data_IF_448749816080
#
_entry.id   IF_448749816080
#
_cell.length_a   1.000
_cell.length_b   1.000
_cell.length_c   1.000
_cell.angle_alpha   90.00
_cell.angle_beta   90.00
_cell.angle_gamma   90.00
#
_symmetry.space_group_name_H-M   'P 1'
#
loop_
_entity.id
_entity.type
_entity.pdbx_description
1 polymer ?
#
# COMPACT_ATOMS: atom_id res chain seq x y z
N UNK A 1 -97.60 -105.68 -99.06
CA UNK A 1 -96.89 -105.61 -100.14
C UNK A 1 -98.08 -105.79 -101.33
N UNK A 2 -99.04 -105.78 -100.79
CA UNK A 2 -100.13 -105.78 -101.00
C UNK A 2 -101.25 -104.83 -101.70
N UNK A 3 -100.74 -103.60 -102.53
CA UNK A 3 -101.02 -102.37 -103.49
C UNK A 3 -100.54 -102.69 -104.86
N UNK A 4 -99.81 -103.74 -104.91
CA UNK A 4 -99.47 -103.72 -106.78
C UNK A 4 -99.98 -104.22 -107.72
N UNK A 5 -101.35 -104.69 -107.20
CA UNK A 5 -102.32 -105.30 -108.15
C UNK A 5 -103.54 -104.76 -108.88
N UNK A 6 -103.79 -103.40 -107.82
CA UNK A 6 -105.35 -103.02 -108.45
C UNK A 6 -105.45 -101.79 -108.51
N UNK A 7 -104.32 -101.01 -108.19
CA UNK A 7 -104.43 -99.22 -108.59
C UNK A 7 -103.32 -98.56 -109.04
N UNK A 8 -103.10 -98.17 -110.08
CA UNK A 8 -101.51 -97.30 -110.73
C UNK A 8 -101.15 -96.48 -110.24
N UNK A 9 -101.34 -95.78 -109.10
CA UNK A 9 -100.30 -94.72 -108.81
C UNK A 9 -99.67 -94.52 -107.63
N UNK A 10 -98.75 -94.33 -107.64
CA UNK A 10 -97.21 -93.88 -106.83
C UNK A 10 -97.58 -92.82 -105.81
N UNK A 11 -98.75 -92.73 -105.03
CA UNK A 11 -98.71 -91.95 -103.60
C UNK A 11 -98.37 -92.03 -102.79
N UNK A 12 -98.30 -92.70 -101.81
CA UNK A 12 -97.31 -93.77 -101.35
C UNK A 12 -95.66 -93.55 -100.77
N UNK A 13 -95.56 -93.43 -102.58
CA UNK A 13 -93.87 -93.13 -101.98
C UNK A 13 -93.46 -91.87 -102.54
N UNK A 14 -94.67 -91.29 -103.00
CA UNK A 14 -94.28 -89.98 -103.15
C UNK A 14 -93.92 -89.14 -101.55
N UNK A 15 -95.17 -89.47 -100.79
CA UNK A 15 -95.64 -89.43 -99.42
C UNK A 15 -94.23 -89.37 -98.46
N UNK A 16 -93.92 -90.72 -98.78
CA UNK A 16 -92.14 -91.33 -98.40
C UNK A 16 -91.48 -90.65 -98.53
N UNK A 17 -91.14 -90.47 -99.90
CA UNK A 17 -89.77 -89.38 -100.51
C UNK A 17 -89.94 -88.30 -99.41
N UNK A 18 -91.11 -87.00 -99.78
CA UNK A 18 -91.52 -86.03 -98.94
C UNK A 18 -91.27 -85.88 -97.81
N UNK A 19 -91.37 -87.38 -97.03
CA UNK A 19 -91.51 -86.98 -95.53
C UNK A 19 -89.43 -87.70 -95.12
N UNK A 20 -88.82 -88.14 -95.92
CA UNK A 20 -87.41 -88.67 -95.85
C UNK A 20 -86.76 -87.28 -96.57
N UNK A 21 -87.33 -86.40 -97.67
CA UNK A 21 -86.35 -84.61 -97.61
C UNK A 21 -86.76 -84.34 -96.26
N UNK A 22 -88.45 -83.80 -95.84
CA UNK A 22 -88.36 -83.30 -94.57
C UNK A 22 -87.66 -83.85 -93.33
N UNK A 23 -87.19 -84.99 -93.46
CA UNK A 23 -86.33 -85.32 -92.21
C UNK A 23 -84.88 -85.46 -92.57
N UNK A 24 -84.28 -85.20 -93.81
CA UNK A 24 -83.29 -85.13 -94.23
C UNK A 24 -82.83 -83.24 -94.07
N UNK A 25 -83.98 -82.51 -94.23
CA UNK A 25 -84.41 -81.43 -93.65
C UNK A 25 -84.13 -81.11 -92.37
N UNK A 26 -84.91 -81.50 -91.82
CA UNK A 26 -84.65 -81.39 -90.15
C UNK A 26 -83.64 -82.15 -89.18
N UNK A 27 -82.81 -83.36 -90.07
CA UNK A 27 -81.21 -83.89 -89.78
C UNK A 27 -80.27 -82.80 -90.21
N UNK A 28 -80.43 -81.76 -91.46
CA UNK A 28 -79.25 -81.31 -92.08
C UNK A 28 -79.62 -79.66 -90.97
N UNK A 29 -80.33 -79.07 -90.53
CA UNK A 29 -81.03 -77.72 -89.39
C UNK A 29 -80.41 -78.41 -88.32
N UNK A 30 -80.95 -79.75 -87.65
CA UNK A 30 -80.02 -80.63 -86.20
C UNK A 30 -78.86 -80.37 -86.16
N UNK A 31 -77.54 -80.62 -87.49
CA UNK A 31 -76.81 -80.83 -87.76
C UNK A 31 -76.26 -79.54 -87.64
N UNK A 32 -76.61 -78.51 -88.21
CA UNK A 32 -76.25 -77.31 -88.32
C UNK A 32 -76.31 -76.29 -86.69
N UNK A 33 -76.88 -76.52 -86.06
CA UNK A 33 -78.00 -76.03 -84.57
C UNK A 33 -76.57 -76.65 -83.75
N UNK A 34 -76.63 -78.03 -84.11
CA UNK A 34 -74.94 -78.78 -83.28
C UNK A 34 -73.90 -78.57 -83.38
N UNK A 35 -73.57 -77.90 -85.10
CA UNK A 35 -72.17 -77.39 -85.51
C UNK A 35 -72.05 -75.99 -84.98
N UNK A 36 -72.83 -75.09 -84.66
CA UNK A 36 -72.84 -73.65 -84.36
C UNK A 36 -72.87 -73.78 -82.53
N UNK A 37 -73.55 -75.03 -82.03
CA UNK A 37 -73.02 -74.75 -80.33
C UNK A 37 -71.46 -75.52 -80.34
N UNK A 38 -71.53 -76.65 -81.09
CA UNK A 38 -70.05 -77.02 -80.78
C UNK A 38 -68.96 -75.70 -81.07
N UNK A 39 -69.10 -74.89 -82.01
CA UNK A 39 -68.25 -74.17 -81.88
C UNK A 39 -68.21 -72.75 -81.06
N UNK A 40 -70.05 -72.43 -80.80
CA UNK A 40 -70.04 -71.39 -79.00
C UNK A 40 -69.33 -72.29 -77.97
N UNK A 41 -69.33 -73.52 -77.45
CA UNK A 41 -68.57 -74.30 -76.52
C UNK A 41 -67.27 -74.25 -76.70
N UNK A 42 -66.64 -74.23 -77.61
CA UNK A 42 -65.24 -74.42 -78.08
C UNK A 42 -64.52 -72.78 -78.09
N UNK A 43 -65.25 -72.03 -78.99
CA UNK A 43 -65.42 -70.47 -78.04
C UNK A 43 -65.22 -69.98 -76.95
N UNK A 44 -66.26 -70.22 -75.92
CA UNK A 44 -66.63 -70.11 -74.86
C UNK A 44 -65.28 -70.83 -73.37
N UNK A 45 -65.04 -72.10 -74.01
CA UNK A 45 -63.84 -72.87 -73.68
C UNK A 45 -62.20 -72.12 -73.65
N UNK A 46 -62.21 -71.47 -74.77
CA UNK A 46 -60.90 -70.60 -75.48
C UNK A 46 -61.19 -69.54 -74.51
N UNK A 47 -62.04 -68.68 -74.34
CA UNK A 47 -62.45 -67.63 -73.21
C UNK A 47 -62.30 -67.47 -71.79
N UNK A 48 -62.85 -68.99 -71.14
CA UNK A 48 -62.36 -69.34 -70.09
C UNK A 48 -61.70 -69.47 -69.92
N UNK A 49 -60.43 -70.38 -71.07
CA UNK A 49 -59.17 -70.20 -70.58
C UNK A 49 -57.94 -69.32 -70.53
N UNK A 50 -58.06 -68.39 -71.53
CA UNK A 50 -57.45 -67.28 -71.25
C UNK A 50 -57.98 -66.22 -70.01
N UNK A 51 -59.52 -66.13 -69.74
CA UNK A 51 -59.29 -65.47 -68.24
C UNK A 51 -58.70 -66.02 -67.60
N UNK A 52 -58.77 -67.54 -67.30
CA UNK A 52 -58.07 -67.74 -66.34
C UNK A 52 -56.32 -67.69 -66.58
N UNK A 53 -56.21 -68.01 -67.73
CA UNK A 53 -54.61 -67.25 -67.89
C UNK A 53 -54.27 -65.91 -66.93
N UNK A 54 -55.06 -65.16 -67.66
CA UNK A 54 -54.66 -63.08 -67.34
C UNK A 54 -54.65 -63.65 -65.78
N UNK A 55 -56.28 -64.16 -65.24
CA UNK A 55 -56.38 -64.36 -63.78
C UNK A 55 -55.31 -64.85 -63.16
N UNK A 56 -54.24 -65.89 -63.41
CA UNK A 56 -53.60 -66.32 -62.90
C UNK A 56 -51.96 -65.81 -63.09
N UNK A 57 -51.88 -64.57 -63.99
CA UNK A 57 -50.53 -64.28 -65.07
C UNK A 57 -50.22 -62.67 -63.72
N UNK A 58 -51.92 -62.02 -63.30
CA UNK A 58 -51.97 -61.16 -62.91
C UNK A 58 -52.02 -61.38 -60.86
N UNK A 59 -52.17 -62.56 -60.73
CA UNK A 59 -52.18 -62.72 -59.36
C UNK A 59 -51.00 -62.82 -59.06
N UNK A 60 -50.08 -63.59 -60.15
CA UNK A 60 -48.32 -64.00 -59.90
C UNK A 60 -47.97 -62.70 -59.76
N UNK A 61 -48.58 -61.31 -61.12
CA UNK A 61 -47.49 -60.35 -60.70
C UNK A 61 -48.03 -59.69 -59.86
N UNK A 62 -49.23 -59.60 -58.88
CA UNK A 62 -49.04 -59.28 -57.35
C UNK A 62 -48.79 -59.85 -56.22
N UNK A 63 -48.48 -61.22 -56.31
CA UNK A 63 -47.44 -61.96 -56.06
C UNK A 63 -45.91 -61.88 -55.90
N UNK A 64 -45.43 -61.42 -56.83
CA UNK A 64 -44.24 -60.74 -57.43
C UNK A 64 -43.68 -59.10 -56.55
N UNK A 65 -44.76 -58.49 -56.78
CA UNK A 65 -44.70 -56.88 -56.24
C UNK A 65 -44.96 -56.98 -54.88
N UNK A 66 -45.94 -58.23 -53.92
CA UNK A 66 -45.89 -58.34 -52.18
C UNK A 66 -44.79 -58.55 -51.77
N UNK A 67 -43.69 -59.55 -52.48
CA UNK A 67 -42.21 -59.98 -52.42
C UNK A 67 -41.32 -58.76 -52.62
N UNK A 68 -41.52 -57.97 -53.97
CA UNK A 68 -40.48 -57.09 -53.76
C UNK A 68 -40.95 -55.31 -52.63
N UNK A 69 -41.80 -55.77 -52.16
CA UNK A 69 -42.53 -54.54 -51.20
C UNK A 69 -42.12 -55.45 -49.63
N UNK A 70 -41.93 -56.42 -49.88
CA UNK A 70 -42.03 -57.04 -48.30
C UNK A 70 -40.09 -56.92 -47.86
N UNK A 71 -39.66 -57.48 -49.04
CA UNK A 71 -38.08 -57.55 -49.12
C UNK A 71 -37.38 -55.63 -48.97
N UNK A 72 -38.34 -54.99 -49.91
CA UNK A 72 -38.14 -52.97 -49.21
C UNK A 72 -38.38 -52.86 -47.95
N UNK A 73 -39.17 -53.27 -47.04
CA UNK A 73 -39.54 -53.06 -45.89
C UNK A 73 -38.46 -53.49 -44.97
N UNK A 74 -38.47 -54.85 -45.50
CA UNK A 74 -37.00 -55.85 -44.54
C UNK A 74 -35.45 -55.28 -44.67
N UNK A 75 -35.20 -55.06 -45.57
CA UNK A 75 -33.81 -53.83 -46.16
C UNK A 75 -34.31 -52.59 -45.52
N UNK A 76 -34.96 -51.87 -45.42
CA UNK A 76 -35.62 -50.19 -44.98
C UNK A 76 -35.16 -50.87 -43.51
N UNK A 77 -36.06 -51.51 -42.85
CA UNK A 77 -35.76 -51.67 -41.03
C UNK A 77 -34.08 -51.98 -40.79
N UNK A 78 -33.69 -53.02 -41.79
CA UNK A 78 -32.56 -53.32 -41.11
C UNK A 78 -31.55 -51.79 -41.18
N UNK A 79 -31.80 -51.52 -42.33
CA UNK A 79 -30.96 -50.20 -42.80
C UNK A 79 -31.14 -48.84 -41.54
N UNK A 80 -32.46 -48.50 -41.07
CA UNK A 80 -33.00 -47.72 -39.97
C UNK A 80 -32.33 -47.99 -38.72
N UNK A 81 -32.08 -50.09 -38.02
CA UNK A 81 -31.83 -49.73 -37.17
C UNK A 81 -30.49 -50.00 -37.26
N UNK A 82 -29.66 -50.11 -38.07
CA UNK A 82 -27.85 -50.10 -38.14
C UNK A 82 -27.80 -48.07 -38.41
N UNK A 83 -28.41 -47.63 -39.06
CA UNK A 83 -28.32 -45.62 -38.37
C UNK A 83 -28.41 -45.92 -37.53
N UNK A 84 -29.78 -46.39 -36.89
CA UNK A 84 -29.71 -46.34 -35.17
C UNK A 84 -28.86 -46.55 -34.17
N UNK A 85 -27.85 -47.12 -34.52
CA UNK A 85 -26.88 -47.94 -33.77
C UNK A 85 -25.97 -47.35 -34.07
N UNK A 86 -25.09 -46.86 -35.35
CA UNK A 86 -24.45 -45.43 -35.61
C UNK A 86 -24.89 -44.40 -34.90
N UNK A 87 -25.54 -43.86 -34.77
CA UNK A 87 -25.95 -42.68 -34.25
C UNK A 87 -25.74 -42.50 -33.08
N UNK A 88 -26.29 -43.58 -32.58
CA UNK A 88 -26.47 -44.03 -30.45
C UNK A 88 -24.68 -43.69 -30.72
N UNK A 89 -24.17 -45.01 -30.88
CA UNK A 89 -22.51 -44.59 -30.30
C UNK A 89 -21.96 -43.25 -30.86
N UNK A 90 -21.99 -43.13 -32.26
CA UNK A 90 -21.31 -41.50 -32.74
C UNK A 90 -21.78 -40.26 -31.10
N UNK A 91 -23.37 -40.53 -30.63
CA UNK A 91 -23.60 -39.36 -29.74
C UNK A 91 -22.97 -39.90 -28.67
N UNK A 92 -22.90 -41.07 -28.23
CA UNK A 92 -22.13 -41.81 -27.46
C UNK A 92 -20.42 -40.97 -26.88
N UNK A 93 -19.61 -41.50 -28.04
CA UNK A 93 -19.03 -40.89 -28.22
C UNK A 93 -18.60 -39.63 -27.75
N UNK A 94 -19.69 -38.93 -28.42
CA UNK A 94 -19.34 -36.99 -29.22
C UNK A 94 -19.58 -36.58 -27.47
N UNK A 95 -20.32 -37.38 -26.35
CA UNK A 95 -20.74 -37.19 -24.96
C UNK A 95 -19.19 -37.22 -24.44
N UNK A 96 -18.47 -38.19 -24.12
CA UNK A 96 -17.62 -38.98 -23.43
C UNK A 96 -16.22 -37.73 -24.15
N UNK A 97 -16.54 -37.88 -25.21
CA UNK A 97 -15.08 -36.66 -25.69
C UNK A 97 -15.31 -35.24 -25.26
N UNK A 98 -16.54 -34.77 -24.93
CA UNK A 98 -16.61 -33.75 -24.27
C UNK A 98 -16.96 -33.31 -22.70
N UNK A 99 -16.90 -34.60 -22.06
CA UNK A 99 -17.12 -34.55 -20.57
C UNK A 99 -15.50 -34.39 -20.33
N UNK A 100 -14.90 -35.48 -21.07
CA UNK A 100 -13.18 -35.40 -20.35
C UNK A 100 -13.09 -34.09 -20.94
N UNK A 101 -12.96 -33.27 -22.07
CA UNK A 101 -12.40 -31.76 -22.25
C UNK A 101 -12.79 -30.84 -21.40
N UNK A 102 -14.28 -31.15 -21.14
CA UNK A 102 -14.88 -29.81 -20.18
C UNK A 102 -14.21 -30.64 -18.55
N UNK A 103 -13.95 -31.30 -18.11
CA UNK A 103 -12.89 -32.00 -16.99
C UNK A 103 -11.71 -31.38 -16.89
N UNK A 104 -10.71 -32.11 -17.82
CA UNK A 104 -9.23 -31.39 -18.04
C UNK A 104 -9.47 -30.09 -18.49
N UNK A 105 -10.06 -29.25 -18.70
CA UNK A 105 -10.73 -27.72 -18.56
C UNK A 105 -10.87 -27.34 -17.73
N UNK A 106 -11.39 -27.89 -16.33
CA UNK A 106 -11.93 -27.63 -14.99
C UNK A 106 -10.94 -27.71 -14.50
N UNK A 107 -10.42 -29.21 -14.30
CA UNK A 107 -8.81 -29.13 -13.51
C UNK A 107 -7.82 -28.12 -13.61
N UNK A 108 -8.04 -27.93 -14.78
CA UNK A 108 -6.60 -26.79 -15.26
C UNK A 108 -6.89 -25.46 -14.57
N UNK A 109 -8.26 -24.72 -14.48
CA UNK A 109 -8.85 -24.36 -13.89
C UNK A 109 -8.92 -24.01 -12.13
N UNK A 110 -8.96 -25.29 -11.89
CA UNK A 110 -8.93 -25.61 -10.09
C UNK A 110 -7.18 -25.31 -9.94
N UNK A 111 -6.84 -25.68 -10.61
CA UNK A 111 -5.12 -26.28 -10.34
C UNK A 111 -4.93 -24.84 -10.66
N UNK A 112 -4.68 -23.69 -11.60
CA UNK A 112 -4.30 -22.60 -11.33
C UNK A 112 -4.92 -21.55 -10.17
N UNK A 113 -6.45 -22.08 -9.33
CA UNK A 113 -7.03 -21.59 -8.63
C UNK A 113 -6.71 -21.88 -7.16
N UNK A 114 -5.81 -23.33 -7.14
CA UNK A 114 -5.05 -23.20 -5.91
C UNK A 114 -3.83 -22.98 -5.95
N UNK A 115 -3.16 -22.64 -7.05
CA UNK A 115 -1.41 -22.14 -7.35
C UNK A 115 -2.19 -20.47 -7.44
N UNK A 116 -2.93 -19.77 -7.20
CA UNK A 116 -3.59 -18.02 -7.14
C UNK A 116 -3.68 -18.11 -5.47
N UNK A 117 -4.15 -18.92 -4.95
CA UNK A 117 -4.33 -19.09 -3.67
C UNK A 117 -2.96 -19.08 -2.89
N UNK A 118 -2.48 -20.16 -3.12
CA UNK A 118 -1.32 -20.57 -2.09
C UNK A 118 0.27 -19.41 -2.42
N UNK A 119 -0.05 -18.61 -3.34
CA UNK A 119 0.66 -17.40 -4.00
C UNK A 119 0.15 -16.25 -3.10
N UNK A 120 -1.37 -15.89 -3.18
CA UNK A 120 -1.80 -15.03 -1.89
C UNK A 120 -1.14 -14.76 -0.37
N UNK A 121 -1.77 -16.54 -0.20
CA UNK A 121 -1.16 -16.93 1.14
C UNK A 121 -0.08 -16.49 1.60
N UNK A 122 1.17 -16.91 0.48
CA UNK A 122 2.49 -16.74 0.62
C UNK A 122 2.67 -14.67 0.49
N UNK A 123 2.34 -14.36 0.10
CA UNK A 123 2.14 -12.71 -0.38
C UNK A 123 1.65 -12.23 1.04
N UNK A 124 0.77 -12.69 1.94
CA UNK A 124 -0.21 -12.09 2.85
C UNK A 124 1.06 -12.39 3.79
N UNK A 125 1.73 -13.58 4.37
CA UNK A 125 2.48 -13.81 5.23
C UNK A 125 3.83 -12.42 4.94
N UNK A 126 4.10 -12.30 3.73
CA UNK A 126 5.79 -11.95 3.51
C UNK A 126 5.48 -10.24 3.92
N UNK A 127 3.94 -9.75 3.37
CA UNK A 127 3.22 -8.60 4.12
C UNK A 127 3.37 -8.52 5.69
N UNK A 128 2.85 -9.63 6.18
CA UNK A 128 2.97 -9.44 7.49
C UNK A 128 4.21 -9.16 8.43
N UNK A 129 5.03 -9.90 7.76
CA UNK A 129 6.56 -10.34 8.09
C UNK A 129 7.17 -8.66 8.26
N UNK A 130 7.13 -8.01 6.86
CA UNK A 130 7.84 -6.50 6.21
C UNK A 130 7.00 -5.84 7.03
N UNK A 131 5.63 -5.71 7.34
CA UNK A 131 4.84 -4.50 8.47
C UNK A 131 5.51 -4.74 9.66
N UNK A 132 6.02 -6.00 10.38
CA UNK A 132 6.43 -6.16 11.56
C UNK A 132 7.98 -5.86 11.60
N UNK A 133 8.53 -6.08 10.47
CA UNK A 133 9.64 -5.50 11.11
C UNK A 133 9.70 -3.88 10.51
N UNK A 134 9.24 -3.08 9.79
CA UNK A 134 8.91 -1.84 9.93
C UNK A 134 8.46 -1.26 10.89
N UNK A 135 7.68 -1.68 11.52
CA UNK A 135 7.16 -0.89 12.86
C UNK A 135 8.27 -1.41 14.13
N UNK A 136 8.88 -2.10 13.47
CA UNK A 136 9.73 -2.77 14.63
C UNK A 136 11.03 -1.29 14.92
N UNK A 137 11.29 -1.10 13.48
CA UNK A 137 12.39 0.11 13.34
C UNK A 137 12.09 1.07 13.49
N UNK A 138 10.30 1.28 13.72
CA UNK A 138 9.95 2.91 13.56
C UNK A 138 10.10 2.71 15.43
N UNK A 139 9.54 1.77 15.72
CA UNK A 139 9.39 2.07 17.73
C UNK A 139 10.93 1.84 17.77
N UNK A 140 11.48 1.15 17.49
CA UNK A 140 13.59 1.56 17.32
C UNK A 140 13.99 2.85 17.26
N UNK A 141 13.38 3.28 16.27
CA UNK A 141 13.72 4.88 16.05
C UNK A 141 13.58 5.96 17.28
N UNK A 142 12.13 5.76 17.46
CA UNK A 142 11.43 6.68 18.56
C UNK A 142 11.65 6.79 19.84
N UNK A 143 12.55 5.07 20.32
CA UNK A 143 13.33 5.19 21.67
C UNK A 143 14.64 5.93 21.63
N UNK A 144 15.40 5.63 20.23
CA UNK A 144 16.32 6.42 20.00
C UNK A 144 16.31 7.77 20.12
N UNK A 145 15.35 8.41 19.68
CA UNK A 145 14.81 9.98 19.53
C UNK A 145 14.69 10.31 20.79
N UNK A 146 13.44 9.75 21.63
CA UNK A 146 13.55 9.70 23.12
C UNK A 146 14.72 9.66 24.18
N UNK A 147 15.74 8.92 23.86
CA UNK A 147 16.96 8.92 24.58
C UNK A 147 17.97 9.93 24.33
N UNK A 148 18.12 10.22 23.28
CA UNK A 148 18.70 11.67 22.53
C UNK A 148 18.12 12.74 23.17
N UNK A 149 16.41 13.23 23.17
CA UNK A 149 15.76 13.79 23.58
C UNK A 149 16.07 14.45 25.11
N UNK A 150 16.58 12.97 25.97
CA UNK A 150 16.15 13.22 27.26
C UNK A 150 17.49 13.08 27.63
N UNK A 151 18.52 13.02 27.02
CA UNK A 151 19.57 13.33 27.31
C UNK A 151 20.65 14.55 26.92
N UNK A 152 19.81 15.59 25.76
CA UNK A 152 20.22 16.52 25.60
C UNK A 152 19.53 17.60 26.40
N UNK A 153 18.59 17.52 27.07
CA UNK A 153 17.58 17.78 28.14
C UNK A 153 18.50 18.08 29.02
N UNK A 154 18.58 16.87 29.74
CA UNK A 154 19.86 16.72 31.07
C UNK A 154 21.18 17.98 30.88
N UNK A 155 22.06 17.32 29.48
CA UNK A 155 22.76 18.40 28.98
C UNK A 155 22.53 19.59 29.26
N UNK A 156 21.29 20.27 28.81
CA UNK A 156 21.15 21.60 28.98
C UNK A 156 20.83 21.96 30.28
N UNK A 157 20.06 21.49 30.65
CA UNK A 157 19.40 21.70 32.24
C UNK A 157 20.86 21.91 32.97
N UNK A 158 21.96 21.05 33.07
CA UNK A 158 23.11 21.01 33.56
C UNK A 158 23.95 22.35 33.20
N UNK A 159 23.83 22.47 31.75
CA UNK A 159 24.60 23.83 31.58
C UNK A 159 23.87 24.97 31.66
N UNK A 160 22.67 25.22 31.79
CA UNK A 160 22.04 26.52 32.17
C UNK A 160 22.32 26.58 33.50
N UNK A 161 22.20 25.92 34.62
CA UNK A 161 22.34 25.70 36.02
C UNK A 161 23.92 26.19 36.23
N UNK A 162 24.99 25.52 35.61
CA UNK A 162 26.19 25.77 35.87
C UNK A 162 26.82 27.51 35.43
N UNK A 163 25.96 27.93 34.19
CA UNK A 163 25.55 29.57 33.37
C UNK A 163 25.25 30.40 34.67
N UNK A 164 24.05 30.01 35.51
CA UNK A 164 23.46 30.92 36.60
C UNK A 164 24.49 30.39 38.01
N UNK A 165 24.94 29.67 38.18
CA UNK A 165 26.42 29.90 38.72
C UNK A 165 27.37 30.19 38.65
N UNK A 166 27.92 30.74 37.42
CA UNK A 166 28.86 31.38 37.17
C UNK A 166 28.03 32.91 36.91
N UNK A 167 27.29 33.13 36.73
CA UNK A 167 26.72 34.54 36.86
C UNK A 167 26.21 34.70 38.06
N UNK A 168 25.98 34.32 38.84
CA UNK A 168 26.22 34.41 40.32
C UNK A 168 27.45 34.92 41.30
N UNK A 169 28.02 34.35 41.05
CA UNK A 169 30.00 34.04 41.19
C UNK A 169 29.79 35.56 40.58
N UNK A 170 30.34 35.91 39.30
CA UNK A 170 30.36 37.59 38.58
C UNK A 170 29.80 37.99 39.52
N UNK A 171 28.37 38.11 39.40
CA UNK A 171 28.09 39.84 40.54
C UNK A 171 28.31 39.32 41.91
N UNK A 172 28.71 38.61 42.73
CA UNK A 172 29.34 38.60 43.83
C UNK A 172 31.02 39.11 43.31
N UNK A 173 31.86 39.01 42.82
CA UNK A 173 33.04 39.53 42.39
C UNK A 173 32.98 41.13 41.72
N UNK A 174 32.17 41.57 41.08
CA UNK A 174 31.79 42.65 40.78
C UNK A 174 31.43 43.65 41.84
N UNK A 175 30.51 43.23 42.67
CA UNK A 175 30.17 43.86 43.84
C UNK A 175 31.21 44.51 44.77
N UNK A 176 32.45 43.04 44.98
CA UNK A 176 33.65 43.48 45.83
C UNK A 176 34.71 44.04 45.17
N UNK A 177 34.55 44.24 43.92
CA UNK A 177 35.20 45.28 43.38
C UNK A 177 34.39 46.75 43.09
N UNK A 178 33.51 46.95 43.23
CA UNK A 178 32.62 47.85 43.48
C UNK A 178 33.06 48.44 44.62
N UNK A 179 32.81 47.88 45.94
CA UNK A 179 33.22 48.23 47.22
C UNK A 179 34.25 48.28 47.34
N UNK A 180 35.76 47.86 47.05
CA UNK A 180 36.86 47.73 47.34
C UNK A 180 37.14 49.23 46.21
N UNK A 181 37.14 49.41 45.31
CA UNK A 181 37.12 50.54 44.46
C UNK A 181 36.68 51.66 44.96
N UNK A 182 35.77 51.91 46.11
CA UNK A 182 34.84 53.02 46.72
C UNK A 182 35.71 53.21 47.92
N UNK A 183 35.97 52.61 49.00
CA UNK A 183 37.46 51.97 49.58
C UNK A 183 38.08 53.19 49.29
N UNK A 184 39.03 52.23 48.07
CA UNK A 184 40.13 52.75 47.24
C UNK A 184 39.90 54.64 47.10
N UNK A 185 39.06 54.85 46.66
CA UNK A 185 38.61 56.37 46.69
C UNK A 185 38.61 57.40 48.02
N UNK A 186 37.85 56.60 48.81
CA UNK A 186 37.60 57.29 50.20
C UNK A 186 38.95 57.18 51.05
N UNK A 187 39.73 56.24 50.90
CA UNK A 187 41.61 56.16 51.19
C UNK A 187 42.25 57.54 50.47
N UNK A 188 42.24 57.39 49.39
CA UNK A 188 42.73 58.32 48.22
C UNK A 188 42.37 59.92 48.94
N UNK A 189 40.85 60.07 48.76
CA UNK A 189 40.28 61.40 49.45
C UNK A 189 40.69 61.69 50.93
N UNK A 190 41.38 60.59 51.79
CA UNK A 190 41.30 61.16 53.37
C UNK A 190 43.52 61.04 52.83
N UNK A 191 43.86 60.63 52.17
CA UNK A 191 45.33 60.89 52.05
C UNK A 191 45.56 62.49 51.33
N UNK A 192 44.67 63.09 49.83
CA UNK A 192 45.06 64.18 49.92
C UNK A 192 44.40 65.37 51.00
N UNK A 193 43.56 65.38 51.65
CA UNK A 193 42.95 66.02 52.75
C UNK A 193 43.75 65.93 53.42
N UNK A 194 44.40 64.73 54.37
CA UNK A 194 46.36 65.02 54.96
C UNK A 194 47.35 65.58 54.60
N UNK A 195 47.42 65.64 52.91
CA UNK A 195 49.05 66.52 51.96
C UNK A 195 48.28 67.58 51.90
N UNK A 196 47.05 68.01 51.70
CA UNK A 196 46.47 69.51 51.67
C UNK A 196 46.79 70.45 53.17
N UNK A 197 46.48 69.47 54.42
CA UNK A 197 46.74 69.71 55.97
C UNK A 197 47.66 70.10 56.26
N UNK A 198 48.63 68.93 55.75
CA UNK A 198 50.28 69.09 56.31
C UNK A 198 50.90 70.22 55.82
N UNK A 199 50.60 70.30 54.04
CA UNK A 199 50.80 72.21 53.43
C UNK A 199 50.54 72.59 54.26
N UNK A 200 49.13 72.92 54.58
CA UNK A 200 48.86 74.37 54.91
C UNK A 200 49.36 74.84 56.70
N UNK A 201 49.86 73.67 57.21
CA UNK A 201 50.90 73.43 58.68
C UNK A 201 52.14 73.80 58.34
N UNK A 202 53.06 73.30 57.25
CA UNK A 202 54.25 73.79 56.75
C UNK A 202 54.06 75.22 56.20
N UNK A 203 53.26 76.11 55.54
CA UNK A 203 52.92 76.97 55.21
C UNK A 203 52.87 77.84 56.56
N UNK A 204 51.91 77.77 57.30
CA UNK A 204 52.03 78.36 58.47
C UNK A 204 53.50 78.35 59.46
N UNK A 205 53.50 77.36 59.78
CA UNK A 205 54.92 77.09 60.12
C UNK A 205 56.35 78.42 59.53
N UNK A 206 56.23 77.98 58.06
CA UNK A 206 57.08 78.58 57.57
C UNK A 206 56.76 80.10 57.68
N UNK A 207 55.59 80.51 57.90
CA UNK A 207 55.15 81.82 57.64
C UNK A 207 55.45 82.27 59.33
N UNK A 208 55.29 81.83 60.51
CA UNK A 208 55.50 82.31 61.77
C UNK A 208 57.58 82.17 61.99
N UNK A 209 58.00 81.25 61.29
CA UNK A 209 59.87 81.33 61.67
C UNK A 209 60.07 82.22 60.93
N UNK A 210 59.06 82.67 59.78
CA UNK A 210 59.81 84.04 58.71
C UNK A 210 59.09 85.80 59.56
N UNK A 211 58.07 85.58 60.44
CA UNK A 211 57.80 86.47 61.44
C UNK A 211 59.02 86.64 62.58
N UNK A 212 59.11 86.02 63.26
CA UNK A 212 59.70 85.22 64.53
C UNK A 212 61.13 85.72 64.07
N UNK A 213 61.46 85.36 63.08
CA UNK A 213 63.17 86.33 62.18
C UNK A 213 63.16 87.60 61.68
N UNK A 214 62.11 88.27 61.37
CA UNK A 214 61.85 89.47 61.34
C UNK A 214 61.63 90.44 62.55
N UNK A 215 60.72 89.65 63.44
CA UNK A 215 60.83 90.11 65.15
C UNK A 215 62.75 90.00 65.38
N UNK A 216 63.10 88.86 65.27
CA UNK A 216 64.42 89.11 66.30
C UNK A 216 65.36 90.11 65.46
N UNK A 217 65.25 90.39 63.91
CA UNK A 217 65.86 91.68 63.11
C UNK A 217 65.36 93.19 63.78
N UNK A 218 64.15 93.02 64.07
CA UNK A 218 63.23 94.42 64.65
C UNK A 218 64.25 94.57 66.32
N UNK A 219 63.82 93.24 66.80
CA UNK A 219 64.26 93.53 68.58
C UNK A 219 65.98 93.73 68.63
N UNK A 220 67.11 93.29 67.49
CA UNK A 220 68.18 93.61 67.61
C UNK A 220 68.86 94.69 67.44
N UNK A 221 68.19 95.38 66.19
CA UNK A 221 68.12 96.80 65.69
C UNK A 221 67.60 98.04 66.78
N UNK A 222 66.29 97.31 67.20
CA UNK A 222 66.14 98.22 68.82
C UNK A 222 67.20 97.94 69.68
N UNK A 223 67.65 96.86 70.67
CA UNK A 223 68.47 96.89 71.56
C UNK A 223 70.06 97.42 71.24
N UNK A 224 70.18 97.60 69.76
CA UNK A 224 71.74 97.62 68.86
C UNK A 224 71.74 99.63 69.16
N UNK A 225 70.57 100.24 68.95
CA UNK A 225 69.68 101.39 69.00
C UNK A 225 69.86 101.91 70.57
N UNK A 226 69.04 101.17 71.29
CA UNK A 226 69.00 101.39 73.03
C UNK A 226 70.98 101.87 73.17
N UNK A 227 71.85 100.81 73.07
CA UNK A 227 72.66 101.01 73.28
C UNK A 227 73.80 101.81 72.70
N UNK A 228 73.66 102.46 71.65
CA UNK A 228 74.49 103.24 70.61
C UNK A 228 74.23 104.73 70.81
N UNK A 229 72.38 105.06 71.41
CA UNK A 229 72.05 106.44 71.68
C UNK A 229 71.79 106.27 73.56
N UNK A 230 72.31 105.31 73.92
CA UNK A 230 72.83 105.55 75.36
C UNK A 230 71.26 105.37 76.62
N UNK A 231 70.38 104.65 76.34
CA UNK A 231 68.66 104.86 76.68
C UNK A 231 68.88 103.79 77.79
N UNK A 232 68.33 103.53 78.54
CA UNK A 232 67.89 103.12 79.77
C UNK A 232 69.44 102.20 80.18
N UNK A 233 69.48 101.24 80.81
CA UNK A 233 70.18 100.75 82.08
C UNK A 233 72.04 100.58 81.14
N UNK A 234 71.69 101.15 80.27
CA UNK A 234 73.25 100.91 79.55
C UNK A 234 74.21 102.57 79.45
N UNK A 235 73.57 103.14 80.69
CA UNK A 235 73.48 104.89 80.69
C UNK A 235 75.04 104.51 81.85
N UNK A 236 76.08 105.19 81.09
CA UNK A 236 77.89 104.71 82.44
C UNK A 236 77.59 105.74 83.48
N UNK A 237 77.88 105.12 84.83
CA UNK A 237 78.27 106.13 85.78
C UNK A 237 79.08 105.54 86.64
N UNK A 238 80.34 105.48 87.85
CA UNK A 238 81.28 105.65 88.40
C UNK A 238 81.20 105.57 90.06
N UNK A 239 82.10 104.13 89.93
CA UNK A 239 82.66 103.30 91.28
C UNK A 239 81.97 103.60 92.66
N UNK A 240 82.88 102.46 93.09
CA UNK A 240 82.72 102.49 94.57
C UNK A 240 81.93 101.77 95.81
N UNK A 241 81.77 101.48 96.60
CA UNK A 241 83.41 100.89 97.63
C UNK A 241 82.58 99.65 98.55
N UNK A 242 82.84 98.30 98.31
CA UNK A 242 83.47 97.25 99.52
C UNK A 242 83.31 97.14 101.12
N UNK A 243 83.19 95.34 101.23
CA UNK A 243 83.39 94.83 102.32
C UNK A 243 83.36 93.26 102.32
N UNK A 244 84.04 92.25 103.10
CA UNK A 244 85.23 92.08 102.96
C UNK A 244 85.11 90.48 104.08
N UNK A 245 85.44 89.71 103.59
CA UNK A 245 85.43 88.26 103.61
C UNK A 245 86.33 87.35 103.06
N UNK A 246 87.68 86.76 103.92
CA UNK A 246 88.74 86.01 103.77
C UNK A 246 87.87 84.37 103.70
N UNK A 247 88.44 83.31 103.49
CA UNK A 247 89.52 82.30 102.55
C UNK A 247 89.20 80.98 102.60
N UNK A 248 89.74 79.95 101.56
CA UNK A 248 89.84 80.25 100.10
C UNK A 248 90.30 78.81 99.50
N UNK A 249 89.07 77.82 99.54
CA UNK A 249 89.48 76.79 98.24
C UNK A 249 89.06 75.25 99.19
N UNK A 250 88.53 74.20 98.22
CA UNK A 250 88.68 74.21 96.48
C UNK A 250 87.96 73.03 96.13
N UNK A 251 87.41 73.45 95.54
CA UNK A 251 86.19 72.43 94.08
C UNK A 251 85.45 71.31 94.30
N UNK A 252 84.40 71.45 93.67
CA UNK A 252 83.41 70.40 93.36
C UNK A 252 83.38 69.63 92.33
N UNK A 253 82.87 68.88 91.92
CA UNK A 253 81.50 68.02 92.02
C UNK A 253 81.34 68.43 90.82
N UNK A 254 81.06 67.54 89.51
CA UNK A 254 80.30 66.60 89.43
C UNK A 254 78.16 66.87 89.50
N UNK A 255 77.75 66.83 87.66
CA UNK A 255 76.94 66.60 87.11
C UNK A 255 75.63 66.69 87.95
N UNK A 256 74.17 66.90 87.56
CA UNK A 256 74.02 66.21 86.22
C UNK A 256 71.90 67.17 86.40
N UNK A 257 71.10 66.62 85.31
CA UNK A 257 69.97 66.46 85.04
C UNK A 257 69.32 67.76 85.02
N UNK A 258 68.00 68.66 84.51
CA UNK A 258 66.80 66.89 84.38
C UNK A 258 66.81 66.57 82.95
#
# INVERSE_FOLDING_TARGET
MDELTFQNSFKTLVEISKFEEQKQSEEAELRSIEKKNVKKINNLHMMLKTEFKKGMDELNERHDTVARLKDQIQETLFMNDLKFKYVSKWEAARIEQNCERLSLSEKILEDQLTDLKDNIDMEMRCHVEIEMYMKHATTNLEKEIKNWMEKYGSELEERAADCQKLQAKRAVTCKELEDLLSLYQQHQNEIDAYLAHKEKEAAKAAHEAHLYCMATVIQAWWRGTMVRRGLGPYKKSKKGKDRKGKAKGRKEGIKKKI
#
